data_IF_234330290107
#
_entry.id   IF_234330290107
#
_cell.length_a   1.000
_cell.length_b   1.000
_cell.length_c   1.000
_cell.angle_alpha   90.00
_cell.angle_beta   90.00
_cell.angle_gamma   90.00
#
_symmetry.space_group_name_H-M   'P 1'
#
loop_
_entity.id
_entity.type
_entity.pdbx_description
1 polymer ?
#
# COMPACT_ATOMS: atom_id res chain seq x y z
N UNK A 1 -9.42 13.91 -7.06
CA UNK A 1 -8.54 13.28 -5.99
C UNK A 1 -7.27 13.45 -6.08
N UNK A 2 -6.79 13.37 -4.44
CA UNK A 2 -5.26 14.18 -4.48
C UNK A 2 -4.42 12.78 -3.46
N UNK A 3 -3.17 12.49 -4.30
CA UNK A 3 -2.42 11.62 -3.52
C UNK A 3 -1.37 12.24 -2.97
N UNK A 4 -0.90 12.25 -2.10
CA UNK A 4 0.04 12.63 -1.19
C UNK A 4 0.66 11.37 -0.37
N UNK A 5 2.00 11.08 -0.33
CA UNK A 5 3.27 10.53 0.23
C UNK A 5 3.29 11.36 1.27
N UNK A 6 3.22 10.46 2.66
CA UNK A 6 3.16 11.27 4.01
C UNK A 6 4.85 10.92 4.58
N UNK A 7 5.58 11.91 4.79
CA UNK A 7 6.36 11.99 5.78
C UNK A 7 6.32 11.04 7.58
N UNK A 8 7.52 10.43 7.85
CA UNK A 8 7.51 10.33 9.40
C UNK A 8 7.29 11.07 9.96
N UNK A 9 6.26 11.14 10.85
CA UNK A 9 5.99 12.27 12.04
C UNK A 9 4.80 12.70 11.64
N UNK A 10 4.07 12.52 10.07
CA UNK A 10 2.84 13.19 9.89
C UNK A 10 2.06 13.11 10.67
N UNK A 11 1.05 14.06 11.39
CA UNK A 11 -0.32 13.65 12.34
C UNK A 11 -1.45 13.23 11.30
N UNK A 12 -1.42 13.25 10.17
CA UNK A 12 -2.24 12.59 9.41
C UNK A 12 -2.35 10.72 9.50
N UNK A 13 -0.95 10.37 9.74
CA UNK A 13 -0.84 8.99 9.71
C UNK A 13 -1.40 8.36 10.64
N UNK A 14 -1.87 8.97 11.97
CA UNK A 14 -2.25 8.09 12.95
C UNK A 14 -3.72 8.72 12.94
N UNK A 15 -4.06 9.99 12.50
CA UNK A 15 -5.62 10.55 12.50
C UNK A 15 -6.59 10.18 11.39
N UNK A 16 -5.86 10.00 10.33
CA UNK A 16 -6.32 9.72 9.21
C UNK A 16 -6.46 8.19 8.27
N UNK A 17 -4.63 7.60 8.10
CA UNK A 17 -4.38 6.77 7.46
C UNK A 17 -4.44 5.74 8.38
N UNK A 18 -4.25 5.36 9.48
CA UNK A 18 -4.53 4.40 10.13
C UNK A 18 -6.01 3.82 10.23
N UNK A 19 -7.15 4.56 10.36
CA UNK A 19 -8.49 4.05 10.44
C UNK A 19 -8.93 3.74 9.00
N UNK A 20 -8.35 4.42 7.77
CA UNK A 20 -8.27 3.41 6.79
C UNK A 20 -7.63 1.89 6.60
N UNK A 21 -6.61 1.82 7.23
CA UNK A 21 -5.57 1.15 6.85
C UNK A 21 -6.00 -0.25 7.92
N UNK A 22 -6.61 0.07 8.99
CA UNK A 22 -7.45 -1.13 9.95
C UNK A 22 -8.71 -1.65 9.11
N UNK A 23 -8.89 -1.40 7.75
CA UNK A 23 -9.91 -2.05 6.97
C UNK A 23 -9.22 -3.36 6.05
N UNK A 24 -8.19 -3.15 5.83
CA UNK A 24 -7.16 -4.43 6.13
C UNK A 24 -6.47 -4.92 6.85
N UNK A 25 -6.16 -4.19 7.80
CA UNK A 25 -5.34 -4.58 8.81
C UNK A 25 -5.96 -4.34 10.64
N UNK A 26 -7.03 -5.05 10.58
CA UNK A 26 -7.97 -5.15 11.77
C UNK A 26 -7.22 -4.60 13.07
N UNK A 27 -6.00 -5.55 13.17
CA UNK A 27 -5.45 -5.78 14.29
C UNK A 27 -4.30 -4.64 14.61
N UNK A 28 -4.31 -3.61 13.85
CA UNK A 28 -3.71 -2.51 14.18
C UNK A 28 -4.30 -1.01 15.14
N UNK A 29 -3.52 -0.98 16.47
CA UNK A 29 -4.08 -0.22 17.20
C UNK A 29 -2.99 0.90 17.03
N UNK A 30 -3.54 2.14 17.35
CA UNK A 30 -2.42 3.56 17.58
C UNK A 30 -1.23 3.09 17.89
N UNK A 31 -0.81 2.55 18.93
CA UNK A 31 0.03 2.00 19.58
C UNK A 31 1.32 0.66 18.68
N UNK A 32 0.55 -0.17 18.50
CA UNK A 32 0.89 -1.16 17.38
C UNK A 32 1.65 -0.59 15.96
N UNK A 33 0.73 0.90 15.80
CA UNK A 33 1.14 1.16 14.08
C UNK A 33 2.26 2.00 14.46
N UNK A 34 2.36 2.38 15.38
CA UNK A 34 3.20 3.75 15.65
C UNK A 34 4.56 3.03 15.66
N UNK A 35 4.59 1.91 16.45
CA UNK A 35 5.81 0.94 16.84
C UNK A 35 6.38 0.67 15.52
N UNK A 36 5.44 0.14 14.87
CA UNK A 36 5.73 -0.59 13.20
C UNK A 36 6.28 0.33 12.56
N UNK A 37 5.59 1.64 12.21
CA UNK A 37 6.00 2.94 11.56
C UNK A 37 7.35 3.22 12.22
N UNK A 38 7.49 2.79 13.12
CA UNK A 38 8.91 3.59 14.30
C UNK A 38 10.34 2.56 13.73
N UNK A 39 9.92 1.81 13.45
CA UNK A 39 10.88 0.22 12.76
C UNK A 39 10.99 -0.06 11.81
N UNK A 40 9.87 0.06 10.80
CA UNK A 40 9.85 0.35 9.71
C UNK A 40 10.31 0.83 8.48
N UNK A 41 10.30 2.59 8.72
CA UNK A 41 10.20 3.68 8.30
C UNK A 41 12.34 3.36 7.93
N UNK A 42 13.08 3.48 8.72
CA UNK A 42 14.23 3.25 8.87
C UNK A 42 14.84 2.11 8.06
N UNK A 43 13.87 1.35 7.40
CA UNK A 43 13.70 0.34 6.28
C UNK A 43 13.44 0.74 5.05
N UNK A 44 12.84 1.49 5.16
CA UNK A 44 12.12 2.27 3.45
C UNK A 44 10.66 1.75 4.10
N UNK A 45 10.00 1.73 4.86
CA UNK A 45 8.58 1.93 4.91
C UNK A 45 7.83 3.01 4.39
N UNK A 46 7.09 3.29 3.72
CA UNK A 46 6.15 4.81 3.28
C UNK A 46 4.84 4.45 3.24
N UNK A 47 4.38 5.85 3.29
CA UNK A 47 2.23 5.39 3.06
C UNK A 47 2.31 6.89 2.24
N UNK A 48 1.69 6.21 1.29
CA UNK A 48 0.63 7.44 0.47
C UNK A 48 -0.65 7.17 0.16
N UNK A 49 -1.63 8.42 0.55
CA UNK A 49 -2.89 8.55 0.85
C UNK A 49 -3.60 9.31 -0.03
N UNK A 50 -4.74 8.74 -0.19
CA UNK A 50 -5.47 9.24 -1.36
C UNK A 50 -6.87 10.29 -0.40
N UNK A 51 -6.95 11.68 -1.04
CA UNK A 51 -8.22 12.16 -0.62
C UNK A 51 -9.01 12.58 -1.80
N UNK A 52 -10.10 12.48 -1.35
CA UNK A 52 -10.89 12.74 -2.30
C UNK A 52 -11.53 14.21 -2.71
N UNK A 53 -12.48 15.50 -3.08
CA UNK A 53 -12.51 16.77 -3.01
C UNK A 53 -13.19 17.26 -1.88
N UNK A 54 -13.25 16.46 -0.57
CA UNK A 54 -13.68 17.41 0.40
C UNK A 54 -12.87 17.29 1.26
N UNK A 55 -11.60 16.37 1.03
CA UNK A 55 -10.62 16.56 1.80
C UNK A 55 -10.92 14.80 2.67
N UNK A 56 -11.61 14.17 2.56
CA UNK A 56 -11.16 12.63 3.40
C UNK A 56 -10.37 11.85 2.45
N UNK A 57 -9.60 10.91 3.60
CA UNK A 57 -9.00 9.89 3.34
C UNK A 57 -9.56 8.95 2.72
N UNK A 58 -9.73 8.71 1.44
CA UNK A 58 -10.24 7.54 0.73
C UNK A 58 -9.40 6.05 0.16
N UNK A 59 -8.43 6.55 0.37
CA UNK A 59 -7.69 5.36 0.09
C UNK A 59 -5.75 4.93 0.88
N UNK A 60 -5.37 4.36 0.87
CA UNK A 60 -3.94 4.15 1.36
C UNK A 60 -3.00 3.28 0.91
N UNK A 61 -1.88 3.36 0.42
CA UNK A 61 -1.20 2.50 0.19
C UNK A 61 0.11 2.07 0.86
N UNK A 62 0.66 1.18 1.62
CA UNK A 62 2.07 1.06 2.35
C UNK A 62 2.74 0.45 1.21
N UNK A 63 4.00 0.91 1.39
CA UNK A 63 4.70 0.36 0.21
C UNK A 63 6.73 0.58 0.60
N UNK A 64 7.67 -0.24 0.03
CA UNK A 64 8.92 -0.11 0.41
C UNK A 64 9.81 -0.26 -1.00
N UNK A 65 10.82 0.11 -1.49
CA UNK A 65 11.93 0.02 -1.81
C UNK A 65 12.77 -0.72 -1.90
N UNK A 66 12.69 -2.33 -3.00
CA UNK A 66 13.71 -2.87 -1.84
C UNK A 66 14.71 -3.61 -3.21
N UNK A 67 15.76 -3.68 -2.84
CA UNK A 67 16.96 -4.25 -3.51
C UNK A 67 17.61 -5.42 -3.05
N UNK A 68 16.92 -6.40 -4.35
CA UNK A 68 17.34 -7.94 -3.89
C UNK A 68 17.84 -8.58 -5.22
N UNK A 69 18.32 -10.06 -5.22
CA UNK A 69 18.61 -10.65 -6.38
C UNK A 69 17.64 -11.26 -7.38
N UNK A 70 16.28 -11.38 -7.11
CA UNK A 70 15.16 -11.70 -7.57
C UNK A 70 15.48 -10.24 -8.37
N UNK A 71 14.55 -9.03 -8.30
CA UNK A 71 14.30 -8.30 -9.31
C UNK A 71 15.29 -7.14 -9.74
N UNK A 72 16.28 -7.11 -8.76
CA UNK A 72 17.32 -6.36 -8.60
C UNK A 72 16.73 -5.20 -8.06
N UNK A 73 15.68 -4.49 -8.40
CA UNK A 73 15.13 -3.43 -7.55
C UNK A 73 14.02 -2.71 -7.86
N UNK A 74 12.69 -3.24 -6.96
CA UNK A 74 12.08 -3.34 -6.96
C UNK A 74 10.71 -2.38 -6.14
N UNK A 75 9.43 -1.43 -6.41
CA UNK A 75 8.92 -0.76 -5.65
C UNK A 75 7.86 -2.24 -5.27
N UNK A 76 7.68 -2.39 -3.65
CA UNK A 76 6.88 -3.55 -2.93
C UNK A 76 5.43 -3.20 -2.21
N UNK A 77 4.44 -3.64 -2.96
CA UNK A 77 2.88 -3.06 -2.26
C UNK A 77 3.60 -3.65 -1.02
N UNK A 78 2.88 -3.05 0.69
CA UNK A 78 2.56 -4.18 1.81
C UNK A 78 1.13 -4.15 1.92
N UNK A 79 1.03 -2.54 1.62
CA UNK A 79 -1.10 -2.59 1.80
C UNK A 79 -1.67 -1.49 0.85
N UNK A 80 -2.30 -2.16 0.10
CA UNK A 80 -3.40 -1.62 -0.52
C UNK A 80 -4.90 -1.94 -0.24
N UNK A 81 -5.57 -0.24 -0.11
CA UNK A 81 -6.94 -0.39 0.54
C UNK A 81 -7.56 0.68 0.09
N UNK A 82 -8.73 0.93 -0.45
CA UNK A 82 -10.06 1.58 -0.53
C UNK A 82 -10.84 1.71 1.09
N UNK A 83 -11.00 3.03 1.29
CA UNK A 83 -12.28 3.05 2.65
C UNK A 83 -13.33 2.27 2.19
N UNK A 84 -14.72 1.47 2.30
CA UNK A 84 -15.80 1.30 2.02
C UNK A 84 -16.93 1.97 1.42
N UNK A 85 -16.71 3.44 1.75
CA UNK A 85 -17.40 4.81 1.10
C UNK A 85 -17.26 4.93 -0.12
N UNK A 86 -15.93 4.35 -0.56
CA UNK A 86 -15.04 4.81 -1.81
C UNK A 86 -14.78 3.78 -2.86
N UNK A 87 -15.11 2.48 -2.54
CA UNK A 87 -15.23 1.80 -3.28
C UNK A 87 -16.04 1.94 -4.45
N UNK A 88 -15.19 1.41 -5.66
CA UNK A 88 -16.12 1.54 -7.06
C UNK A 88 -15.78 2.64 -7.43
N UNK A 89 -14.91 3.68 -6.81
CA UNK A 89 -14.84 5.29 -7.62
C UNK A 89 -13.09 5.35 -7.81
N UNK A 90 -12.27 4.31 -8.37
CA UNK A 90 -11.77 4.23 -9.03
C UNK A 90 -10.13 4.54 -8.10
N UNK A 91 -10.03 4.51 -6.75
CA UNK A 91 -9.17 4.91 -5.91
C UNK A 91 -8.24 3.73 -5.93
N UNK A 92 -8.50 2.76 -5.93
CA UNK A 92 -7.65 2.02 -5.67
C UNK A 92 -6.57 1.93 -6.93
N UNK A 93 -7.30 1.76 -8.05
CA UNK A 93 -6.50 2.09 -9.44
C UNK A 93 -5.35 3.42 -9.52
N UNK A 94 -6.06 4.33 -9.08
CA UNK A 94 -5.14 5.57 -8.90
C UNK A 94 -4.15 5.67 -8.10
N UNK A 95 -4.08 4.69 -7.18
CA UNK A 95 -3.08 4.51 -5.82
C UNK A 95 -1.94 3.81 -7.03
N UNK A 96 -2.18 2.45 -7.36
CA UNK A 96 -1.75 1.89 -8.47
C UNK A 96 -1.04 2.34 -9.49
N UNK A 97 -1.44 3.68 -10.04
CA UNK A 97 -0.92 4.06 -10.82
C UNK A 97 0.00 5.26 -10.25
N UNK A 98 -0.40 5.45 -9.49
CA UNK A 98 0.75 6.37 -8.66
C UNK A 98 2.20 5.70 -7.64
N UNK A 99 2.11 4.56 -7.72
CA UNK A 99 2.72 3.63 -7.14
C UNK A 99 3.83 3.17 -8.46
N UNK A 100 3.36 2.69 -9.77
CA UNK A 100 4.24 2.67 -10.90
C UNK A 100 4.59 3.50 -11.43
N UNK A 101 4.05 5.41 -11.44
CA UNK A 101 5.27 5.87 -11.46
C UNK A 101 6.00 6.32 -10.78
N UNK A 102 6.17 6.23 -9.16
CA UNK A 102 7.05 6.19 -7.90
C UNK A 102 7.55 5.29 -8.50
N UNK A 103 7.76 4.45 -9.20
CA UNK A 103 8.80 2.88 -8.98
C UNK A 103 9.51 3.28 -10.01
N UNK A 104 8.70 3.70 -11.29
CA UNK A 104 9.80 4.10 -12.60
C UNK A 104 10.54 5.34 -12.00
N UNK A 105 10.15 6.70 -11.39
CA UNK A 105 11.05 7.60 -10.88
C UNK A 105 11.97 7.16 -9.96
N UNK A 106 12.05 6.18 -9.40
CA UNK A 106 12.98 5.96 -7.98
C UNK A 106 13.83 4.18 -8.84
N UNK A 107 13.65 4.11 -10.41
CA UNK A 107 14.51 2.99 -11.08
C UNK A 107 14.17 1.57 -10.63
N UNK A 108 13.14 1.37 -10.32
CA UNK A 108 12.83 0.26 -10.06
C UNK A 108 12.00 -0.38 -11.47
N UNK A 109 12.34 -2.50 -11.70
CA UNK A 109 12.28 -2.66 -12.83
C UNK A 109 10.77 -3.02 -12.61
N UNK A 110 10.44 -3.82 -11.05
CA UNK A 110 9.26 -4.15 -11.36
C UNK A 110 7.91 -3.03 -9.95
N UNK A 111 6.64 -3.65 -10.31
CA UNK A 111 6.12 -3.57 -8.35
C UNK A 111 5.77 -5.00 -8.93
N UNK A 112 5.39 -5.55 -7.28
CA UNK A 112 5.36 -6.47 -6.53
C UNK A 112 4.69 -6.47 -5.47
N UNK A 113 3.15 -7.36 -5.19
CA UNK A 113 2.71 -7.16 -3.73
C UNK A 113 2.84 -8.49 -3.86
N UNK A 114 1.61 -8.90 -2.89
CA UNK A 114 1.14 -10.65 -2.21
C UNK A 114 -0.25 -10.12 -2.32
N UNK A 115 -1.22 -11.16 -2.06
CA UNK A 115 -2.84 -10.94 -1.62
C UNK A 115 -2.61 -12.33 -1.17
N UNK A 116 -3.24 -12.00 -0.28
CA UNK A 116 -4.30 -13.41 0.57
C UNK A 116 -5.20 -14.54 -0.75
N UNK A 117 -4.86 -15.50 -0.78
CA UNK A 117 -5.55 -16.17 -1.68
C UNK A 117 -6.98 -15.94 -1.25
N UNK A 118 -7.72 -16.06 0.08
CA UNK A 118 -8.91 -15.82 -0.04
C UNK A 118 -9.72 -14.50 -0.61
N UNK A 119 -8.75 -13.14 -1.12
CA UNK A 119 -9.17 -12.21 -1.70
C UNK A 119 -9.90 -11.98 -2.82
N UNK A 120 -10.67 -12.94 -3.21
CA UNK A 120 -10.69 -12.70 -4.52
C UNK A 120 -11.14 -12.21 -5.27
N UNK A 121 -11.92 -10.63 -5.21
CA UNK A 121 -12.20 -9.55 -5.45
C UNK A 121 -11.35 -8.50 -5.56
N UNK A 122 -9.67 -9.08 -4.72
CA UNK A 122 -8.59 -8.05 -4.89
C UNK A 122 -7.93 -8.95 -6.32
N UNK A 123 -8.30 -9.97 -6.70
CA UNK A 123 -6.94 -10.68 -7.68
C UNK A 123 -7.76 -9.99 -9.03
N UNK A 124 -9.03 -10.61 -8.82
CA UNK A 124 -10.10 -9.62 -10.13
C UNK A 124 -9.30 -8.29 -10.13
N UNK A 125 -9.19 -7.15 -9.42
CA UNK A 125 -8.76 -6.03 -9.63
C UNK A 125 -7.21 -6.08 -10.17
N UNK A 126 -6.37 -6.88 -9.48
CA UNK A 126 -5.19 -6.99 -9.73
C UNK A 126 -4.66 -7.24 -11.29
N UNK A 127 -5.57 -8.28 -11.87
CA UNK A 127 -5.44 -8.95 -13.05
C UNK A 127 -6.10 -8.00 -14.03
N UNK A 128 -7.00 -7.04 -13.62
CA UNK A 128 -7.58 -5.96 -14.83
C UNK A 128 -6.18 -5.10 -14.97
N UNK A 129 -5.82 -4.79 -13.67
CA UNK A 129 -4.66 -3.78 -13.92
C UNK A 129 -3.42 -4.48 -14.46
N UNK A 130 -3.51 -5.56 -15.09
CA UNK A 130 -2.49 -6.38 -16.06
C UNK A 130 -1.23 -6.93 -15.22
N UNK A 131 -1.76 -7.38 -13.66
CA UNK A 131 -0.72 -7.61 -13.03
C UNK A 131 -0.97 -9.21 -13.56
N UNK A 132 0.44 -10.06 -13.20
CA UNK A 132 0.51 -11.26 -13.04
C UNK A 132 0.69 -12.63 -12.01
N UNK A 133 0.08 -13.35 -12.01
CA UNK A 133 0.26 -14.26 -10.72
C UNK A 133 1.96 -14.98 -10.62
N UNK A 134 2.93 -14.33 -9.98
CA UNK A 134 4.54 -14.48 -10.63
C UNK A 134 4.71 -15.45 -9.45
N UNK A 135 4.78 -16.00 -8.43
CA UNK A 135 5.28 -16.40 -7.40
C UNK A 135 3.86 -16.88 -6.21
N UNK A 136 4.42 -18.01 -5.95
CA UNK A 136 3.49 -18.95 -4.71
C UNK A 136 3.89 -17.77 -3.04
N UNK A 137 3.32 -17.02 -2.39
CA UNK A 137 3.79 -16.95 -1.21
C UNK A 137 3.91 -18.00 -0.09
N UNK A 138 5.05 -18.30 0.50
CA UNK A 138 4.63 -19.68 1.78
C UNK A 138 5.17 -18.62 2.76
N UNK A 139 4.63 -19.35 4.01
CA UNK A 139 4.88 -18.66 5.66
C UNK A 139 4.99 -19.74 6.56
N UNK A 140 6.04 -19.38 7.54
CA UNK A 140 6.09 -20.33 8.24
C UNK A 140 6.00 -19.59 10.03
N UNK A 141 5.44 -19.74 10.72
CA UNK A 141 5.26 -18.28 12.15
C UNK A 141 6.27 -19.22 12.79
N UNK A 142 6.75 -18.27 13.42
CA UNK A 142 8.22 -18.67 14.25
C UNK A 142 7.89 -18.08 15.54
#
# INVERSE_FOLDING_TARGET
>A
MKIIELEPGDPRLGAEVLPVLRELRPHLTEELFARVYAEGSPQGLRFSAAYDEDGACVGVAGWRVLVNTVSLRQLYVDDLVTSPAARSGGVGRALLGHLEERGRALGCHELNLDSGTQRTAAHRFYLRERMEIGAFHFVKPL
#
